data_IF_818061501119
#
_entry.id   IF_818061501119
#
_cell.length_a   1.000
_cell.length_b   1.000
_cell.length_c   1.000
_cell.angle_alpha   90.00
_cell.angle_beta   90.00
_cell.angle_gamma   90.00
#
_symmetry.space_group_name_H-M   'P 1'
#
loop_
_entity.id
_entity.type
_entity.pdbx_description
1 polymer ?
#
# COMPACT_ATOMS: atom_id res chain seq x y z
N UNK A 1 -36.11 -3.02 -5.25
CA UNK A 1 -35.87 -3.28 -6.84
C UNK A 1 -35.33 -4.66 -6.49
N UNK A 2 -36.07 -5.68 -7.51
CA UNK A 2 -36.35 -7.22 -7.87
C UNK A 2 -34.94 -7.80 -7.63
N UNK A 3 -35.53 -8.35 -6.47
CA UNK A 3 -33.91 -9.26 -5.99
C UNK A 3 -34.25 -10.25 -7.61
N UNK A 4 -33.30 -10.30 -8.80
CA UNK A 4 -33.07 -11.21 -9.64
C UNK A 4 -31.82 -12.21 -8.93
N UNK A 5 -32.07 -13.17 -8.43
CA UNK A 5 -31.54 -14.63 -7.91
C UNK A 5 -31.60 -14.87 -8.93
N UNK A 6 -29.86 -14.60 -9.92
CA UNK A 6 -29.16 -15.76 -10.54
C UNK A 6 -28.07 -16.41 -9.75
N UNK A 7 -28.59 -17.88 -10.17
CA UNK A 7 -27.32 -18.75 -9.63
C UNK A 7 -27.42 -18.60 -7.91
N UNK A 8 -28.51 -18.39 -7.23
CA UNK A 8 -28.59 -18.19 -5.73
C UNK A 8 -28.14 -17.27 -5.21
N UNK A 9 -27.25 -16.18 -6.06
CA UNK A 9 -26.79 -14.62 -5.54
C UNK A 9 -27.56 -13.76 -6.30
N UNK A 10 -27.43 -12.60 -5.69
CA UNK A 10 -28.52 -11.02 -5.50
C UNK A 10 -27.32 -10.34 -6.88
N UNK A 11 -27.85 -9.43 -7.52
CA UNK A 11 -27.39 -8.63 -8.57
C UNK A 11 -25.99 -7.81 -8.04
N UNK A 12 -25.93 -7.24 -6.92
CA UNK A 12 -25.26 -6.79 -6.18
C UNK A 12 -24.23 -7.31 -6.37
N UNK A 13 -24.51 -8.84 -5.75
CA UNK A 13 -23.24 -9.77 -5.51
C UNK A 13 -22.37 -9.44 -6.77
N UNK A 14 -22.70 -9.95 -7.81
CA UNK A 14 -22.45 -10.55 -9.03
C UNK A 14 -21.90 -8.59 -9.68
N UNK A 15 -22.71 -7.47 -9.71
CA UNK A 15 -21.98 -6.66 -9.89
C UNK A 15 -20.58 -6.25 -9.15
N UNK A 16 -20.23 -6.60 -7.68
CA UNK A 16 -18.98 -6.64 -6.86
C UNK A 16 -17.90 -7.41 -7.53
N UNK A 17 -18.68 -8.76 -7.86
CA UNK A 17 -17.93 -9.66 -8.38
C UNK A 17 -17.12 -9.78 -9.66
N UNK A 18 -17.64 -8.76 -10.60
CA UNK A 18 -16.95 -8.32 -11.56
C UNK A 18 -16.47 -7.27 -11.82
N UNK A 19 -16.85 -6.25 -10.70
CA UNK A 19 -15.65 -4.89 -10.98
C UNK A 19 -14.44 -5.42 -10.06
N UNK A 20 -14.35 -6.38 -8.77
CA UNK A 20 -13.09 -6.50 -8.31
C UNK A 20 -12.60 -7.37 -8.99
N UNK A 21 -13.57 -9.18 -10.38
CA UNK A 21 -12.60 -9.51 -10.99
C UNK A 21 -11.23 -8.98 -12.04
N UNK A 22 -12.14 -7.65 -12.60
CA UNK A 22 -12.14 -6.38 -13.69
C UNK A 22 -10.71 -5.87 -13.10
N UNK A 23 -11.24 -5.05 -11.77
CA UNK A 23 -9.96 -4.04 -11.13
C UNK A 23 -9.01 -5.02 -11.13
N UNK A 24 -8.71 -6.80 -10.60
CA UNK A 24 -7.23 -7.18 -10.64
C UNK A 24 -7.10 -7.34 -11.58
N UNK A 25 -7.80 -7.82 -12.96
CA UNK A 25 -7.20 -7.81 -14.60
C UNK A 25 -6.47 -6.82 -14.69
N UNK A 26 -6.99 -5.32 -14.43
CA UNK A 26 -6.25 -4.58 -14.73
C UNK A 26 -5.27 -3.97 -14.52
N UNK A 27 -4.99 -4.42 -13.18
CA UNK A 27 -3.94 -4.56 -11.87
C UNK A 27 -2.94 -5.53 -12.70
N UNK A 28 -3.19 -6.30 -12.93
CA UNK A 28 -2.19 -7.60 -13.58
C UNK A 28 -1.44 -7.27 -14.63
N UNK A 29 -2.42 -6.91 -16.00
CA UNK A 29 -2.27 -6.45 -17.18
C UNK A 29 -1.87 -5.47 -18.05
N UNK A 30 -2.05 -4.03 -17.27
CA UNK A 30 -1.94 -3.08 -16.70
C UNK A 30 -0.94 -2.35 -16.41
N UNK A 31 0.16 -1.52 -16.42
CA UNK A 31 0.73 -0.22 -15.95
C UNK A 31 -0.22 1.08 -14.64
N UNK A 32 -1.31 0.69 -15.45
CA UNK A 32 -1.76 1.91 -14.80
C UNK A 32 -1.86 2.18 -13.69
N UNK A 33 -2.22 3.61 -13.10
CA UNK A 33 -1.31 3.84 -11.31
C UNK A 33 -2.63 2.97 -10.75
N UNK A 34 -2.01 2.45 -9.93
CA UNK A 34 -3.31 1.70 -8.60
C UNK A 34 -3.96 2.26 -8.12
N UNK A 35 -4.21 3.84 -7.67
CA UNK A 35 -4.71 4.40 -7.31
C UNK A 35 -6.19 4.91 -7.79
N UNK A 36 -5.58 4.74 -9.51
CA UNK A 36 -7.23 5.04 -10.19
C UNK A 36 -7.57 3.73 -10.25
N UNK A 37 -6.91 2.73 -10.58
CA UNK A 37 -8.11 1.56 -10.79
C UNK A 37 -8.57 1.13 -9.83
N UNK A 38 -8.11 1.68 -8.00
CA UNK A 38 -9.08 1.49 -6.86
C UNK A 38 -10.39 2.24 -6.99
N UNK A 39 -9.62 4.07 -7.06
CA UNK A 39 -11.24 4.83 -7.23
C UNK A 39 -12.00 4.26 -8.09
N UNK A 40 -11.47 3.80 -9.06
CA UNK A 40 -12.47 3.43 -10.21
C UNK A 40 -13.48 2.48 -9.95
N UNK A 41 -13.29 1.48 -9.08
CA UNK A 41 -13.67 0.67 -8.99
C UNK A 41 -14.29 0.75 -7.55
N UNK A 42 -14.35 1.63 -6.81
CA UNK A 42 -15.00 2.52 -5.62
C UNK A 42 -15.98 3.28 -6.63
N UNK A 43 -15.84 4.15 -7.54
CA UNK A 43 -16.61 4.53 -8.12
C UNK A 43 -17.65 3.50 -8.84
N UNK A 44 -17.48 2.44 -9.57
CA UNK A 44 -18.22 1.86 -10.45
C UNK A 44 -19.62 1.41 -9.44
N UNK A 45 -18.99 0.53 -7.78
CA UNK A 45 -20.09 0.15 -7.00
C UNK A 45 -20.69 1.50 -6.90
N UNK A 46 -20.54 2.64 -6.19
CA UNK A 46 -21.37 3.54 -5.48
C UNK A 46 -21.84 4.05 -6.81
N UNK A 47 -22.03 4.33 -7.88
CA UNK A 47 -22.76 4.72 -9.16
C UNK A 47 -24.13 3.30 -9.35
N UNK A 48 -23.78 2.47 -9.23
CA UNK A 48 -24.12 0.97 -8.89
C UNK A 48 -25.41 1.01 -7.90
N UNK A 49 -25.19 1.63 -6.92
CA UNK A 49 -25.68 1.63 -5.40
C UNK A 49 -25.34 0.38 -4.95
N UNK A 50 -24.50 -0.17 -4.96
CA UNK A 50 -23.64 -1.68 -4.31
C UNK A 50 -22.91 -1.53 -3.29
N UNK A 51 -22.75 0.28 -3.23
CA UNK A 51 -21.91 1.10 -1.73
C UNK A 51 -22.85 1.88 -1.64
N UNK A 52 -23.39 2.44 -0.49
CA UNK A 52 -23.60 3.76 0.57
C UNK A 52 -22.33 4.65 0.36
N UNK A 53 -22.83 5.88 0.32
CA UNK A 53 -21.97 6.70 0.45
C UNK A 53 -21.06 6.41 1.43
N UNK A 54 -21.87 6.36 2.76
CA UNK A 54 -21.10 5.77 3.77
C UNK A 54 -20.00 4.83 4.13
N UNK A 55 -20.37 3.58 3.27
CA UNK A 55 -19.52 2.50 3.01
C UNK A 55 -18.49 2.79 1.95
N UNK A 56 -18.49 3.68 1.13
CA UNK A 56 -17.50 4.13 -0.10
C UNK A 56 -16.61 4.97 0.49
N UNK A 57 -16.55 5.38 1.77
CA UNK A 57 -15.48 6.64 2.26
C UNK A 57 -15.27 6.05 3.39
N UNK A 58 -15.49 4.82 4.09
CA UNK A 58 -15.09 4.04 5.23
C UNK A 58 -13.57 3.62 5.54
N UNK A 59 -13.10 3.74 4.05
CA UNK A 59 -11.62 3.08 4.18
C UNK A 59 -11.00 4.29 4.71
N UNK A 60 -11.42 5.77 3.82
CA UNK A 60 -10.35 6.67 4.40
C UNK A 60 -10.41 6.99 6.03
N UNK A 61 -11.77 6.83 6.75
CA UNK A 61 -11.64 7.00 8.10
C UNK A 61 -11.53 5.74 9.19
N UNK A 62 -10.29 5.08 8.58
CA UNK A 62 -10.05 3.95 9.09
C UNK A 62 -8.97 4.57 10.00
N UNK A 63 -8.48 3.76 11.10
CA UNK A 63 -7.43 4.02 11.85
C UNK A 63 -6.25 3.40 11.24
N UNK A 64 -6.32 2.74 10.38
CA UNK A 64 -4.97 2.58 9.39
C UNK A 64 -4.44 3.32 8.46
N UNK A 65 -5.41 4.57 8.12
CA UNK A 65 -4.97 5.40 7.11
C UNK A 65 -4.29 6.37 8.13
N UNK A 66 -4.68 6.42 9.24
CA UNK A 66 -4.46 8.06 9.95
C UNK A 66 -2.83 7.46 10.52
N UNK A 67 -2.89 6.13 10.71
CA UNK A 67 -1.32 5.33 11.41
C UNK A 67 -0.70 5.17 10.07
N UNK A 68 -0.68 4.96 9.48
CA UNK A 68 0.01 5.40 8.06
C UNK A 68 0.46 6.67 7.51
N UNK A 69 -0.58 7.38 7.65
CA UNK A 69 -0.27 9.28 7.61
C UNK A 69 0.82 9.80 8.40
N UNK A 70 0.06 9.10 10.05
CA UNK A 70 1.74 9.69 11.01
C UNK A 70 3.08 9.39 10.47
N UNK A 71 2.88 7.58 10.49
CA UNK A 71 4.32 7.04 10.25
C UNK A 71 4.96 7.86 8.95
N UNK A 72 4.64 8.28 7.98
CA UNK A 72 4.90 9.38 6.96
C UNK A 72 5.27 10.98 7.70
N UNK A 73 4.73 11.17 8.67
CA UNK A 73 5.25 11.98 8.93
C UNK A 73 6.70 12.01 9.62
N UNK A 74 6.83 11.17 10.61
CA UNK A 74 8.08 10.55 11.43
C UNK A 74 8.96 10.00 10.48
N UNK A 75 8.84 9.29 9.43
CA UNK A 75 9.95 9.13 8.46
C UNK A 75 10.51 10.46 7.88
N UNK A 76 9.16 11.60 7.59
CA UNK A 76 9.57 12.97 6.75
C UNK A 76 10.70 13.73 7.31
N UNK A 77 10.70 13.28 8.95
CA UNK A 77 11.13 14.25 10.02
C UNK A 77 12.44 13.69 10.20
N UNK A 78 12.74 12.25 10.10
CA UNK A 78 13.88 11.22 10.00
C UNK A 78 14.77 11.45 8.72
N UNK A 79 14.38 11.56 7.77
CA UNK A 79 14.87 12.21 6.50
C UNK A 79 15.68 13.05 6.46
N UNK A 80 14.81 14.06 7.26
CA UNK A 80 15.20 15.60 7.03
C UNK A 80 16.38 16.15 8.03
N UNK A 81 16.29 15.42 9.20
CA UNK A 81 17.51 15.55 10.25
C UNK A 81 19.01 15.16 9.89
N UNK A 82 18.57 14.22 9.20
CA UNK A 82 19.82 13.70 8.54
C UNK A 82 20.02 12.13 9.25
N UNK A 83 19.63 11.90 10.71
CA UNK A 83 19.63 10.93 11.36
C UNK A 83 19.42 9.76 10.48
N UNK A 84 18.59 9.54 9.74
CA UNK A 84 18.61 8.17 8.98
C UNK A 84 19.95 7.58 8.28
N UNK A 85 20.18 8.90 7.47
CA UNK A 85 21.98 8.70 6.91
C UNK A 85 23.00 8.14 7.98
N UNK A 86 22.85 9.07 9.49
CA UNK A 86 24.10 8.73 10.53
C UNK A 86 23.99 7.26 10.29
N UNK A 87 22.30 6.87 10.98
CA UNK A 87 22.30 5.26 11.76
C UNK A 87 22.77 4.44 10.33
N UNK A 88 22.37 4.80 9.18
CA UNK A 88 23.04 3.62 8.44
C UNK A 88 24.00 3.63 8.27
N UNK A 89 24.89 4.54 7.81
CA UNK A 89 26.75 4.53 7.97
C UNK A 89 27.16 4.12 9.28
N UNK A 90 26.24 3.85 10.55
CA UNK A 90 26.60 3.43 11.79
C UNK A 90 26.79 2.18 11.55
N UNK A 91 25.59 1.86 11.02
CA UNK A 91 24.93 0.10 11.20
C UNK A 91 26.18 -0.23 10.34
N UNK A 92 26.18 0.30 8.76
CA UNK A 92 26.84 -0.63 7.66
C UNK A 92 28.55 -0.52 8.21
N UNK A 93 28.67 0.59 8.30
CA UNK A 93 30.43 0.50 8.41
C UNK A 93 30.64 0.00 7.04
N UNK A 94 32.23 -0.30 6.89
CA UNK A 94 33.39 -0.82 5.68
C UNK A 94 33.28 -2.48 6.06
N UNK A 95 32.65 -3.03 5.49
CA UNK A 95 32.88 -4.89 5.59
C UNK A 95 34.11 -4.82 4.78
N UNK A 96 34.69 -5.98 5.18
CA UNK A 96 36.36 -6.46 4.24
C UNK A 96 35.53 -7.52 3.64
N UNK A 97 34.29 -8.10 3.88
CA UNK A 97 34.00 -9.84 2.94
C UNK A 97 32.39 -9.29 2.17
N UNK A 98 32.52 -10.15 0.86
CA UNK A 98 30.39 -9.93 0.66
C UNK A 98 29.76 -10.35 1.65
N UNK A 99 30.17 -11.58 1.80
CA UNK A 99 29.19 -12.08 2.77
C UNK A 99 28.74 -11.64 4.35
N UNK A 100 29.58 -10.70 4.74
CA UNK A 100 29.19 -9.73 6.05
C UNK A 100 28.88 -8.52 5.23
N UNK A 101 29.09 -7.90 4.29
CA UNK A 101 28.33 -6.94 3.85
C UNK A 101 26.72 -7.75 3.78
N UNK A 102 26.36 -8.59 3.21
CA UNK A 102 24.92 -8.77 2.89
C UNK A 102 24.51 -9.05 4.18
N UNK A 103 25.26 -9.35 5.44
CA UNK A 103 24.81 -9.57 6.64
C UNK A 103 24.22 -8.74 7.51
N UNK A 104 25.08 -7.33 6.80
CA UNK A 104 25.60 -6.39 7.86
C UNK A 104 24.33 -5.05 7.23
N UNK A 105 24.22 -5.66 5.84
CA UNK A 105 23.18 -5.01 5.14
C UNK A 105 21.39 -5.37 5.46
N UNK A 106 21.03 -6.48 5.98
CA UNK A 106 20.14 -6.96 5.83
C UNK A 106 19.26 -6.74 7.34
N UNK A 107 19.96 -6.56 8.32
CA UNK A 107 19.82 -6.53 9.88
C UNK A 107 19.20 -5.21 9.83
N UNK A 108 19.91 -3.94 9.45
CA UNK A 108 19.52 -2.60 9.44
C UNK A 108 18.31 -2.87 8.88
N UNK A 109 18.30 -3.12 6.95
CA UNK A 109 17.56 -2.47 6.55
C UNK A 109 15.77 -3.64 6.82
N UNK A 110 15.96 -4.56 7.65
CA UNK A 110 14.69 -5.04 8.09
C UNK A 110 14.45 -4.38 9.35
N UNK A 111 15.17 -4.28 9.96
CA UNK A 111 14.73 -3.13 11.30
C UNK A 111 13.92 -1.61 10.86
N UNK A 112 14.85 -1.06 10.07
CA UNK A 112 14.00 0.18 9.08
C UNK A 112 12.47 -0.18 8.60
N UNK A 113 12.73 -1.27 7.77
CA UNK A 113 11.51 -1.60 6.87
C UNK A 113 10.27 -1.81 7.72
N UNK A 114 10.39 -2.32 8.92
CA UNK A 114 9.14 -2.09 9.85
C UNK A 114 8.47 -1.02 10.10
N UNK A 115 9.40 0.42 9.73
CA UNK A 115 8.96 1.87 10.27
C UNK A 115 9.08 2.55 8.80
N UNK A 116 9.47 1.96 7.90
CA UNK A 116 9.85 3.01 6.05
C UNK A 116 9.13 1.86 5.62
N UNK A 117 8.52 2.72 4.00
CA UNK A 117 8.20 2.09 3.38
C UNK A 117 9.68 1.69 2.31
N UNK A 118 8.58 0.84 1.81
CA UNK A 118 10.19 0.18 0.62
C UNK A 118 10.97 0.75 -0.17
N UNK A 119 10.03 1.81 -0.52
CA UNK A 119 10.58 3.26 -1.70
C UNK A 119 11.48 3.98 -1.15
N UNK A 120 11.03 4.04 0.53
CA UNK A 120 12.34 5.22 0.92
C UNK A 120 13.38 4.18 1.48
N UNK A 121 13.46 3.33 1.91
CA UNK A 121 14.60 2.16 2.29
C UNK A 121 15.37 2.19 0.98
N UNK A 122 14.79 1.67 0.16
CA UNK A 122 15.69 1.54 -1.23
C UNK A 122 16.49 3.12 -1.65
N UNK A 123 16.03 4.00 -1.14
CA UNK A 123 16.29 5.56 -1.38
C UNK A 123 17.61 6.02 -0.95
N UNK A 124 17.70 5.07 0.21
CA UNK A 124 19.18 5.51 1.31
C UNK A 124 20.12 4.65 1.27
N UNK A 125 20.06 3.71 0.11
CA UNK A 125 21.22 2.39 0.22
C UNK A 125 21.98 2.90 -1.56
N UNK A 126 21.20 3.81 -2.43
CA UNK A 126 21.61 4.25 -3.78
C UNK A 126 21.96 5.55 -3.72
#
# INVERSE_FOLDING_TARGET
MESFMFLGFGLHAWITIVTVLGMFTILLFTKWRSDIVFLGAIGVLFVTGVLDSKAAFSGFSSNSVVTVGVLFVVVAGLMHTGVLQCIVRYLLGTPDSYAKAVVRLMLPVAALSSFLSNTTVVSLFV
#
